data_IF_793919203769
#
_entry.id   IF_793919203769
#
_cell.length_a   1.000
_cell.length_b   1.000
_cell.length_c   1.000
_cell.angle_alpha   90.00
_cell.angle_beta   90.00
_cell.angle_gamma   90.00
#
_symmetry.space_group_name_H-M   'P 1'
#
loop_
_entity.id
_entity.type
_entity.pdbx_description
1 polymer ?
#
# COMPACT_ATOMS: atom_id res chain seq x y z
N UNK A 1 -14.60 -23.92 0.69
CA UNK A 1 -13.12 -23.65 0.83
C UNK A 1 -12.87 -22.92 -0.44
N UNK A 2 -12.46 -21.77 -0.60
CA UNK A 2 -12.15 -21.02 -1.80
C UNK A 2 -10.17 -20.86 -1.42
N UNK A 3 -9.64 -21.45 -2.75
CA UNK A 3 -8.15 -22.10 -2.90
C UNK A 3 -8.27 -20.78 -3.60
N UNK A 4 -7.41 -19.55 -2.48
CA UNK A 4 -7.02 -18.67 -2.58
C UNK A 4 -5.69 -19.25 -3.51
N UNK A 5 -5.72 -18.65 -4.94
CA UNK A 5 -4.19 -18.96 -5.93
C UNK A 5 -3.60 -17.82 -5.37
N UNK A 6 -1.99 -18.25 -5.01
CA UNK A 6 -0.79 -17.40 -4.75
C UNK A 6 -0.06 -17.46 -5.86
N UNK A 7 -0.13 -16.26 -6.16
CA UNK A 7 1.05 -16.03 -7.51
C UNK A 7 2.39 -15.79 -6.98
N UNK A 8 3.50 -16.24 -7.53
CA UNK A 8 4.98 -16.00 -6.81
C UNK A 8 5.65 -14.54 -7.62
N UNK A 9 5.08 -14.46 -8.89
CA UNK A 9 5.60 -13.27 -9.57
C UNK A 9 4.16 -13.18 -10.41
N UNK A 10 3.61 -11.71 -10.69
CA UNK A 10 3.28 -11.30 -11.28
C UNK A 10 3.05 -10.04 -12.36
N UNK A 11 3.57 -9.33 -13.64
CA UNK A 11 3.38 -8.62 -14.00
C UNK A 11 2.19 -7.82 -14.84
N UNK A 12 1.36 -7.90 -14.53
CA UNK A 12 0.14 -7.53 -15.44
C UNK A 12 -1.17 -6.97 -14.49
N UNK A 13 -1.72 -6.16 -14.92
CA UNK A 13 -2.90 -5.44 -14.25
C UNK A 13 -3.91 -5.95 -13.61
N UNK A 14 -4.14 -6.25 -12.39
CA UNK A 14 -5.07 -7.29 -12.01
C UNK A 14 -6.38 -6.47 -11.54
N UNK A 15 -8.14 -6.91 -11.70
CA UNK A 15 -8.91 -6.13 -10.79
C UNK A 15 -9.45 -7.15 -10.29
N UNK A 16 -10.08 -7.04 -9.04
CA UNK A 16 -10.32 -8.03 -8.51
C UNK A 16 -9.50 -8.57 -7.21
N UNK A 17 -9.45 -9.89 -6.68
CA UNK A 17 -9.06 -10.12 -5.57
C UNK A 17 -7.76 -10.79 -6.08
N UNK A 18 -6.48 -10.75 -5.42
CA UNK A 18 -5.23 -11.09 -5.89
C UNK A 18 -4.38 -11.33 -4.32
N UNK A 19 -3.75 -12.28 -4.51
CA UNK A 19 -2.58 -12.62 -3.73
C UNK A 19 -1.31 -13.15 -3.80
N UNK A 20 -0.27 -12.20 -4.26
CA UNK A 20 1.34 -12.62 -4.83
C UNK A 20 2.14 -11.78 -3.79
N UNK A 21 3.53 -12.59 -3.84
CA UNK A 21 4.27 -12.61 -3.51
C UNK A 21 5.04 -11.07 -3.93
N UNK A 22 5.49 -10.70 -5.38
CA UNK A 22 5.81 -9.86 -6.38
C UNK A 22 4.87 -9.61 -7.38
N UNK A 23 4.35 -8.20 -7.43
CA UNK A 23 3.72 -7.90 -8.26
C UNK A 23 4.34 -6.46 -9.06
N UNK A 24 4.06 -6.00 -10.09
CA UNK A 24 4.42 -5.53 -11.33
C UNK A 24 3.33 -5.24 -12.00
N UNK A 25 2.36 -3.73 -11.85
CA UNK A 25 1.54 -2.96 -12.33
C UNK A 25 0.33 -2.25 -11.52
N UNK A 26 -0.74 -2.38 -12.50
CA UNK A 26 -1.90 -1.45 -11.98
C UNK A 26 -2.75 -2.47 -11.30
N UNK A 27 -3.12 -2.13 -9.93
CA UNK A 27 -4.55 -2.93 -9.06
C UNK A 27 -5.36 -1.48 -8.50
N UNK A 28 -6.60 -2.79 -9.07
CA UNK A 28 -7.70 -2.47 -8.68
C UNK A 28 -9.00 -3.76 -7.61
N UNK A 29 -9.06 -3.06 -6.61
CA UNK A 29 -10.18 -4.33 -5.86
C UNK A 29 -9.30 -4.41 -4.33
N UNK A 30 -9.31 -5.53 -4.29
CA UNK A 30 -8.19 -6.32 -2.75
C UNK A 30 -7.03 -6.89 -3.32
N UNK A 31 -6.27 -6.42 -2.63
CA UNK A 31 -4.56 -6.79 -2.84
C UNK A 31 -3.97 -7.25 -1.62
N UNK A 32 -3.08 -8.94 -1.66
CA UNK A 32 -2.32 -8.72 -0.54
C UNK A 32 -1.41 -9.28 -1.10
N UNK A 33 -0.51 -8.23 -1.31
CA UNK A 33 1.32 -8.66 -1.49
C UNK A 33 2.51 -8.44 -0.76
N UNK A 34 3.31 -9.28 -1.01
CA UNK A 34 4.69 -9.09 0.02
C UNK A 34 5.39 -7.65 -0.58
N UNK A 35 5.57 -7.95 -1.94
CA UNK A 35 6.69 -6.99 -2.50
C UNK A 35 5.51 -6.04 -3.33
N UNK A 36 4.78 -5.00 -4.13
CA UNK A 36 4.46 -4.20 -4.98
C UNK A 36 5.38 -3.30 -5.73
N UNK A 37 4.91 -3.08 -6.74
CA UNK A 37 5.66 -2.17 -7.11
C UNK A 37 4.37 -1.57 -8.40
N UNK A 38 4.20 -0.52 -8.50
CA UNK A 38 3.19 0.10 -9.20
C UNK A 38 1.57 0.59 -8.39
N UNK A 39 0.82 1.16 -9.17
CA UNK A 39 -0.52 2.13 -8.79
C UNK A 39 -1.68 1.16 -8.42
N UNK A 40 -2.45 1.53 -7.02
CA UNK A 40 -3.16 0.37 -6.76
C UNK A 40 -4.09 1.73 -6.22
N UNK A 41 -5.90 1.10 -6.74
CA UNK A 41 -7.09 1.64 -6.28
C UNK A 41 -7.30 0.32 -5.56
N UNK A 42 -8.04 0.75 -4.02
CA UNK A 42 -9.37 -0.03 -3.49
C UNK A 42 -8.24 -0.11 -1.87
N UNK A 43 -8.21 -1.72 -1.53
CA UNK A 43 -8.19 -2.03 0.12
C UNK A 43 -6.52 -3.01 -0.70
N UNK A 44 -5.59 -2.85 0.29
CA UNK A 44 -4.19 -2.94 -0.07
C UNK A 44 -3.75 -3.64 1.20
N UNK A 45 -2.71 -4.55 1.10
CA UNK A 45 -2.17 -4.97 2.10
C UNK A 45 -1.09 -5.48 2.02
N UNK A 46 0.23 -4.52 1.86
CA UNK A 46 1.89 -4.92 1.28
C UNK A 46 2.75 -4.76 2.69
N UNK A 47 3.54 -5.73 2.20
CA UNK A 47 4.87 -5.58 3.73
C UNK A 47 5.71 -4.56 2.84
N UNK A 48 5.55 -4.39 1.40
CA UNK A 48 6.76 -3.26 1.23
C UNK A 48 6.26 -2.91 -0.45
N UNK A 49 6.05 -1.32 -0.53
CA UNK A 49 5.30 -0.94 -1.69
C UNK A 49 5.98 0.60 -2.16
N UNK A 50 6.29 0.20 -3.68
CA UNK A 50 6.47 0.97 -4.43
C UNK A 50 5.64 1.47 -5.33
N UNK A 51 4.39 3.05 -5.37
CA UNK A 51 4.31 3.24 -6.49
C UNK A 51 2.46 4.17 -5.86
N UNK A 52 1.83 5.03 -6.53
CA UNK A 52 0.80 5.58 -6.64
C UNK A 52 -0.30 4.72 -5.70
N UNK A 53 -0.32 5.18 -4.75
CA UNK A 53 -1.79 4.23 -3.82
C UNK A 53 -3.19 5.31 -3.61
N UNK A 54 -4.27 4.80 -3.89
CA UNK A 54 -5.52 5.55 -2.93
C UNK A 54 -6.39 4.31 -3.00
N UNK A 55 -7.26 4.80 -1.75
CA UNK A 55 -7.80 3.88 -1.17
C UNK A 55 -7.68 3.63 0.53
N UNK A 56 -8.26 2.15 1.11
CA UNK A 56 -7.59 2.42 2.14
C UNK A 56 -6.65 0.72 1.87
N UNK A 57 -5.73 1.65 2.73
CA UNK A 57 -4.42 0.50 3.36
C UNK A 57 -3.66 0.32 4.12
N UNK A 58 -2.73 -0.70 4.35
CA UNK A 58 -1.63 -1.25 5.30
C UNK A 58 -0.41 -1.77 4.81
N UNK A 59 0.71 -0.51 5.39
CA UNK A 59 2.11 -1.19 4.70
C UNK A 59 3.02 -1.25 5.78
N UNK A 60 3.85 -2.20 5.56
CA UNK A 60 5.04 -1.92 6.85
C UNK A 60 5.87 -1.09 6.11
N UNK A 61 6.10 -0.73 4.70
CA UNK A 61 7.33 0.14 4.30
C UNK A 61 6.32 0.75 3.18
N UNK A 62 6.47 1.68 2.82
CA UNK A 62 5.39 3.23 1.87
C UNK A 62 7.09 3.70 1.43
N UNK A 63 7.27 3.81 0.39
CA UNK A 63 8.24 4.56 0.09
C UNK A 63 7.54 5.71 -1.50
N UNK A 64 6.32 5.65 -1.71
CA UNK A 64 5.46 6.72 -2.65
C UNK A 64 4.52 7.72 -1.50
N UNK A 65 3.66 8.38 -2.79
CA UNK A 65 2.95 9.15 -2.41
C UNK A 65 1.45 8.48 -2.11
N UNK A 66 0.55 8.73 -1.06
CA UNK A 66 -0.51 8.26 -0.75
C UNK A 66 -1.56 9.08 -0.47
N UNK A 67 -2.72 8.55 -1.06
CA UNK A 67 -4.39 9.48 -1.06
C UNK A 67 -5.20 8.01 -0.54
N UNK A 68 -5.75 8.36 0.96
CA UNK A 68 -6.80 8.21 1.60
C UNK A 68 -6.48 7.65 2.75
N UNK A 69 -7.25 6.67 3.84
CA UNK A 69 -6.91 6.31 4.70
C UNK A 69 -5.55 5.07 4.86
N UNK A 70 -4.02 5.04 5.51
CA UNK A 70 -3.61 4.64 5.75
C UNK A 70 -2.95 3.56 7.28
N UNK A 71 -2.95 2.84 7.14
CA UNK A 71 -1.69 2.36 8.06
C UNK A 71 -0.63 1.70 8.04
N UNK A 72 0.74 2.31 8.73
CA UNK A 72 1.89 2.14 7.91
C UNK A 72 2.51 2.09 9.11
N UNK A 73 4.30 1.28 9.03
CA UNK A 73 5.11 1.04 10.27
C UNK A 73 6.07 2.42 9.92
N UNK A 74 6.75 2.60 9.21
CA UNK A 74 7.90 3.36 8.09
C UNK A 74 7.12 4.02 6.70
N UNK A 75 7.52 5.41 6.49
CA UNK A 75 6.71 5.85 5.40
C UNK A 75 8.04 7.02 5.21
N UNK A 76 8.35 7.08 3.97
CA UNK A 76 9.09 8.24 3.05
C UNK A 76 7.99 8.47 2.12
N UNK A 77 7.40 9.35 1.49
CA UNK A 77 6.47 10.07 0.57
C UNK A 77 5.56 10.64 0.67
N UNK A 78 4.82 11.50 0.13
CA UNK A 78 4.03 12.40 0.80
C UNK A 78 2.06 11.45 0.99
N UNK A 79 1.72 12.35 1.62
CA UNK A 79 0.27 12.05 2.34
C UNK A 79 -0.92 12.62 2.41
N UNK A 80 -2.13 12.08 1.69
CA UNK A 80 -3.94 13.25 1.61
C UNK A 80 -4.23 11.69 2.45
N UNK A 81 -5.09 12.30 3.66
CA UNK A 81 -5.64 11.80 4.30
C UNK A 81 -5.82 11.40 5.74
N UNK A 82 -6.06 10.68 6.52
CA UNK A 82 -5.99 9.63 7.80
C UNK A 82 -4.84 9.07 7.57
N UNK A 83 -3.95 9.27 8.27
CA UNK A 83 -2.97 7.88 8.75
C UNK A 83 -2.54 7.94 10.20
N UNK A 84 -1.91 6.60 10.18
CA UNK A 84 -1.29 6.10 11.63
C UNK A 84 -0.14 6.00 11.21
N UNK A 85 1.26 5.98 11.71
CA UNK A 85 2.45 5.36 11.86
C UNK A 85 3.31 5.73 12.48
N UNK A 86 3.83 4.26 13.02
CA UNK A 86 5.59 5.13 14.18
C UNK A 86 6.44 5.51 13.24
N UNK A 87 7.07 5.80 12.23
CA UNK A 87 8.27 6.86 11.88
C UNK A 87 7.54 7.13 9.93
N UNK A 88 7.47 8.27 10.48
CA UNK A 88 6.92 8.96 9.20
C UNK A 88 7.97 10.38 9.07
N UNK A 89 7.87 10.30 7.24
CA UNK A 89 9.71 11.37 7.12
C UNK A 89 8.71 12.06 5.88
N UNK A 90 7.57 12.47 5.83
CA UNK A 90 6.76 13.00 5.25
C UNK A 90 5.92 14.34 5.06
N UNK A 91 5.54 14.76 4.09
CA UNK A 91 4.68 15.88 4.04
C UNK A 91 3.29 15.27 3.86
N UNK A 92 2.70 15.94 5.22
CA UNK A 92 1.49 15.27 5.44
C UNK A 92 0.57 16.09 5.17
N UNK A 93 -0.78 16.26 4.37
CA UNK A 93 -2.12 17.05 4.75
C UNK A 93 -3.22 16.10 4.58
N UNK A 94 -3.57 16.26 6.15
CA UNK A 94 -4.76 15.67 6.85
C UNK A 94 -4.02 15.31 8.51
N UNK A 95 -5.41 14.17 8.43
CA UNK A 95 -4.98 14.04 10.30
C UNK A 95 -3.78 12.50 9.98
N UNK A 96 -2.75 12.88 10.99
CA UNK A 96 -2.04 11.92 11.34
C UNK A 96 -1.44 11.09 12.83
N UNK A 97 -1.80 10.20 13.39
CA UNK A 97 -1.28 9.55 14.63
C UNK A 97 -0.25 8.95 14.49
N UNK A 98 0.84 9.44 15.02
CA UNK A 98 2.21 8.54 15.27
C UNK A 98 3.22 8.89 16.08
N UNK A 99 4.36 8.25 16.61
CA UNK A 99 5.03 8.33 17.92
C UNK A 99 6.46 9.11 17.28
N UNK A 100 6.67 8.82 15.88
CA UNK A 100 7.86 9.57 15.54
C UNK A 100 7.85 9.98 14.10
N UNK A 101 7.45 11.28 14.06
CA UNK A 101 7.26 11.97 12.74
C UNK A 101 8.93 13.40 12.93
N UNK A 102 8.88 13.56 11.69
CA UNK A 102 10.13 14.25 11.13
C UNK A 102 9.92 15.27 10.44
#
# INVERSE_FOLDING_TARGET
>A
MTTATIYTHTDDDHSGCSHCNHTHGDHSGYSHDTHSHGDHSGYSHDTHTHGDHSGYSHYTHNDDDYRGPSHDTHTHGDRSGYSHGTHTHDDHNGYSHGTHTR
#
